data_IF_913715291402
#
_entry.id   IF_913715291402
#
_cell.length_a   1.000
_cell.length_b   1.000
_cell.length_c   1.000
_cell.angle_alpha   90.00
_cell.angle_beta   90.00
_cell.angle_gamma   90.00
#
_symmetry.space_group_name_H-M   'P 1'
#
loop_
_entity.id
_entity.type
_entity.pdbx_description
1 polymer ?
#
# COMPACT_ATOMS: atom_id res chain seq x y z
N UNK A 1 -1.03 14.93 -19.82
CA UNK A 1 -1.65 13.34 -19.50
C UNK A 1 -0.78 12.08 -20.43
N UNK A 2 -0.46 11.16 -19.56
CA UNK A 2 0.55 10.04 -19.92
C UNK A 2 -0.61 8.98 -20.73
N UNK A 3 -0.01 8.72 -21.78
CA UNK A 3 -1.03 7.79 -22.67
C UNK A 3 0.31 6.13 -22.75
N UNK A 4 -0.45 4.73 -22.56
CA UNK A 4 0.06 3.81 -22.77
C UNK A 4 0.86 3.16 -24.35
N UNK A 5 0.59 3.92 -25.24
CA UNK A 5 1.00 4.23 -26.26
C UNK A 5 2.17 4.91 -26.64
N UNK A 6 2.51 5.40 -26.19
CA UNK A 6 3.33 6.09 -26.04
C UNK A 6 4.69 4.99 -25.31
N UNK A 7 4.60 4.20 -24.15
CA UNK A 7 5.53 3.29 -24.17
C UNK A 7 6.28 2.64 -25.16
N UNK A 8 7.91 2.83 -24.82
CA UNK A 8 9.05 2.33 -25.57
C UNK A 8 8.74 1.04 -25.37
N UNK A 9 9.12 0.85 -24.05
CA UNK A 9 9.55 -0.78 -23.58
C UNK A 9 9.04 -0.41 -22.33
N UNK A 10 8.79 -2.32 -21.91
CA UNK A 10 8.69 -2.76 -20.33
C UNK A 10 10.26 -3.90 -20.16
N UNK A 11 10.44 -3.23 -19.45
CA UNK A 11 11.84 -4.53 -18.91
C UNK A 11 12.34 -4.36 -17.72
N UNK A 12 13.19 -5.11 -17.37
CA UNK A 12 13.65 -5.52 -15.81
C UNK A 12 14.30 -4.56 -15.66
N UNK A 13 14.31 -3.91 -14.81
CA UNK A 13 15.01 -2.69 -14.06
C UNK A 13 16.39 -2.96 -14.28
N UNK A 14 16.82 -1.83 -14.73
CA UNK A 14 18.39 -1.23 -14.54
C UNK A 14 18.43 -0.67 -14.05
N UNK A 15 17.68 0.22 -13.27
CA UNK A 15 18.00 1.51 -12.33
C UNK A 15 18.30 0.63 -10.73
N UNK A 16 17.30 -0.13 -10.49
CA UNK A 16 17.20 -0.61 -9.08
C UNK A 16 17.17 -2.25 -9.38
N UNK A 17 18.26 -2.82 -8.22
CA UNK A 17 18.36 -4.38 -8.04
C UNK A 17 17.32 -5.11 -8.16
N UNK A 18 16.14 -4.70 -8.42
CA UNK A 18 14.90 -5.48 -8.55
C UNK A 18 13.70 -4.74 -9.01
N UNK A 19 12.73 -6.04 -10.12
CA UNK A 19 11.18 -5.32 -10.41
C UNK A 19 11.72 -4.82 -12.03
N UNK A 20 10.85 -3.87 -12.21
CA UNK A 20 10.91 -3.80 -14.16
C UNK A 20 10.47 -1.96 -14.00
N UNK A 21 10.64 -2.13 -15.10
CA UNK A 21 10.53 -0.78 -15.72
C UNK A 21 10.05 -0.50 -16.93
N UNK A 22 8.44 0.31 -16.99
CA UNK A 22 8.11 1.21 -17.50
C UNK A 22 8.51 2.21 -18.08
N UNK A 23 9.22 2.18 -19.44
CA UNK A 23 10.07 3.46 -20.08
C UNK A 23 9.27 4.13 -21.51
N UNK A 24 9.08 5.25 -20.89
CA UNK A 24 8.57 6.28 -21.55
C UNK A 24 9.22 6.57 -22.41
N UNK A 25 9.19 7.97 -23.50
CA UNK A 25 9.76 9.23 -23.59
C UNK A 25 10.54 9.86 -22.86
N UNK A 26 11.40 11.20 -23.22
CA UNK A 26 12.80 11.80 -22.58
C UNK A 26 12.97 10.98 -21.02
N UNK A 27 13.31 9.46 -20.86
CA UNK A 27 13.66 8.63 -19.85
C UNK A 27 12.87 9.41 -18.54
N UNK A 28 11.53 9.29 -18.96
CA UNK A 28 10.79 9.13 -18.02
C UNK A 28 10.48 7.71 -17.62
N UNK A 29 10.52 7.08 -16.49
CA UNK A 29 10.74 5.61 -16.11
C UNK A 29 9.75 5.68 -14.75
N UNK A 30 8.49 4.79 -15.05
CA UNK A 30 7.76 4.01 -13.72
C UNK A 30 8.41 2.98 -13.45
N UNK A 31 8.96 3.22 -12.30
CA UNK A 31 9.71 1.35 -11.29
C UNK A 31 8.35 0.98 -10.89
N UNK A 32 8.18 -0.13 -10.84
CA UNK A 32 7.52 -1.30 -10.21
C UNK A 32 7.98 -2.56 -9.33
N UNK A 33 7.96 -2.71 -9.02
CA UNK A 33 8.68 -4.14 -7.94
C UNK A 33 8.29 -5.59 -8.66
N UNK A 34 6.80 -5.66 -8.43
CA UNK A 34 6.05 -6.93 -8.97
C UNK A 34 5.28 -6.58 -10.23
N UNK A 35 5.89 -7.67 -11.14
CA UNK A 35 5.08 -7.79 -12.48
C UNK A 35 3.58 -8.26 -12.20
N UNK A 36 3.08 -8.66 -11.43
CA UNK A 36 1.50 -8.50 -11.48
C UNK A 36 0.86 -7.24 -11.25
N UNK A 37 1.11 -6.07 -10.77
CA UNK A 37 0.67 -4.54 -11.00
C UNK A 37 1.10 -3.74 -12.14
N UNK A 38 1.90 -4.50 -13.02
CA UNK A 38 2.07 -3.90 -14.57
C UNK A 38 0.80 -3.76 -15.31
N UNK A 39 -0.05 -5.32 -15.16
CA UNK A 39 -1.47 -4.87 -15.70
C UNK A 39 -2.30 -3.98 -15.12
N UNK A 40 -2.00 -3.86 -13.67
CA UNK A 40 -3.34 -2.81 -13.01
C UNK A 40 -3.18 -1.75 -13.52
N UNK A 41 -1.54 -1.30 -13.40
CA UNK A 41 -1.41 0.41 -13.56
C UNK A 41 -1.70 0.52 -15.13
N UNK A 42 -1.58 -0.15 -15.83
CA UNK A 42 -1.85 0.11 -17.55
C UNK A 42 -3.19 0.28 -17.55
N UNK A 43 -4.06 -0.76 -16.82
CA UNK A 43 -5.07 -0.58 -17.40
C UNK A 43 -5.68 0.76 -16.45
N UNK A 44 -5.27 1.55 -15.42
CA UNK A 44 -5.83 2.63 -14.61
C UNK A 44 -5.25 3.58 -15.51
N UNK A 45 -3.76 3.39 -15.96
CA UNK A 45 -3.71 4.51 -17.04
C UNK A 45 -4.24 5.12 -18.22
N UNK A 46 -5.00 3.95 -18.71
CA UNK A 46 -5.73 3.49 -20.19
C UNK A 46 -7.17 4.10 -19.91
N UNK A 47 -7.85 3.55 -18.97
CA UNK A 47 -9.04 3.44 -18.44
C UNK A 47 -10.17 4.86 -17.31
N UNK A 48 -8.83 5.41 -16.62
CA UNK A 48 -8.68 5.69 -15.19
C UNK A 48 -9.62 5.08 -14.01
N UNK A 49 -10.22 4.41 -14.54
CA UNK A 49 -11.30 3.03 -13.67
C UNK A 49 -10.63 2.03 -14.06
N UNK A 50 -10.88 1.42 -12.99
CA UNK A 50 -10.61 -0.28 -13.22
C UNK A 50 -11.37 -1.28 -11.90
N UNK A 51 -11.98 -2.56 -12.17
CA UNK A 51 -11.77 -3.39 -11.49
C UNK A 51 -11.87 -4.98 -11.66
N UNK A 52 -11.67 -5.88 -10.50
CA UNK A 52 -11.57 -7.28 -10.94
C UNK A 52 -12.02 -7.72 -12.30
N UNK A 53 -13.30 -7.42 -12.56
CA UNK A 53 -13.55 -7.69 -13.88
C UNK A 53 -12.73 -7.82 -15.04
N UNK A 54 -12.05 -6.53 -15.29
CA UNK A 54 -10.75 -6.14 -16.18
C UNK A 54 -10.05 -7.24 -16.69
N UNK A 55 -9.50 -8.33 -14.96
CA UNK A 55 -8.49 -8.96 -15.29
C UNK A 55 -8.89 -10.11 -15.05
N UNK A 56 -9.99 -10.54 -14.72
CA UNK A 56 -10.60 -12.26 -14.67
C UNK A 56 -11.22 -12.35 -16.39
N UNK A 57 -11.27 -11.51 -17.11
CA UNK A 57 -11.17 -11.63 -19.03
C UNK A 57 -13.03 -11.43 -19.13
N UNK A 58 -13.51 -10.80 -18.10
CA UNK A 58 -15.29 -10.68 -18.39
C UNK A 58 -15.55 -9.28 -19.50
N UNK A 59 -14.26 -8.69 -19.61
CA UNK A 59 -13.95 -7.84 -20.83
C UNK A 59 -12.92 -7.74 -21.69
N UNK A 60 -12.70 -6.55 -22.66
CA UNK A 60 -11.22 -6.75 -23.42
C UNK A 60 -9.94 -5.91 -23.28
N UNK A 61 -10.30 -5.59 -22.18
CA UNK A 61 -9.30 -4.31 -21.54
C UNK A 61 -7.62 -4.64 -21.69
N UNK A 62 -7.86 -5.87 -20.69
CA UNK A 62 -6.71 -6.82 -20.99
C UNK A 62 -5.89 -6.84 -22.32
N UNK A 63 -6.80 -7.61 -23.35
CA UNK A 63 -6.54 -8.17 -24.70
C UNK A 63 -5.94 -6.62 -25.07
N UNK A 64 -6.74 -5.56 -24.97
CA UNK A 64 -6.33 -3.86 -25.57
C UNK A 64 -4.90 -3.91 -25.37
N UNK A 65 -4.56 -3.75 -23.77
CA UNK A 65 -3.15 -3.67 -23.05
C UNK A 65 -2.52 -4.20 -23.98
N UNK A 66 -3.03 -5.59 -24.00
CA UNK A 66 -1.41 -6.94 -24.52
C UNK A 66 -1.38 -6.41 -25.80
N UNK A 67 -2.49 -6.20 -26.59
CA UNK A 67 -2.04 -5.68 -28.02
C UNK A 67 -1.56 -4.63 -28.32
N UNK A 68 -1.32 -3.24 -27.55
CA UNK A 68 -1.02 -2.06 -27.97
C UNK A 68 0.68 -2.54 -27.45
N UNK A 69 0.73 -3.33 -26.41
CA UNK A 69 2.07 -3.83 -26.03
C UNK A 69 2.94 -4.72 -26.92
N UNK A 70 2.86 -5.10 -27.51
CA UNK A 70 2.91 -5.92 -28.29
C UNK A 70 4.35 -5.65 -28.98
N UNK A 71 5.76 -6.24 -29.05
CA UNK A 71 6.70 -5.85 -29.21
C UNK A 71 7.46 -5.64 -28.26
N UNK A 72 6.81 -4.75 -27.05
CA UNK A 72 7.33 -3.41 -26.06
C UNK A 72 7.21 -4.39 -24.94
N UNK A 73 6.94 -5.40 -24.53
CA UNK A 73 7.08 -5.94 -23.61
C UNK A 73 7.23 -7.94 -23.51
N UNK A 74 8.47 -8.43 -22.74
CA UNK A 74 7.87 -10.11 -22.87
C UNK A 74 6.47 -10.19 -22.37
N UNK A 75 5.93 -10.87 -24.14
CA UNK A 75 4.48 -11.63 -23.63
C UNK A 75 3.72 -12.17 -22.13
N UNK A 76 4.71 -13.13 -21.73
CA UNK A 76 4.63 -13.87 -20.34
C UNK A 76 4.30 -13.09 -19.12
N UNK A 77 4.02 -11.61 -19.02
CA UNK A 77 4.54 -10.69 -18.18
C UNK A 77 2.97 -10.70 -17.53
N UNK A 78 2.01 -10.01 -18.97
CA UNK A 78 0.89 -10.12 -18.87
C UNK A 78 -0.23 -11.47 -18.94
N UNK A 79 -0.63 -11.65 -17.99
CA UNK A 79 -1.37 -13.07 -18.34
C UNK A 79 -2.67 -12.49 -18.81
N UNK A 80 -3.54 -14.21 -19.90
CA UNK A 80 -4.53 -13.57 -20.24
C UNK A 80 -5.37 -13.59 -19.03
N UNK A 81 -5.58 -14.07 -18.09
CA UNK A 81 -6.67 -13.72 -17.01
C UNK A 81 -5.91 -13.73 -15.82
N UNK A 82 -6.21 -13.32 -14.09
CA UNK A 82 -5.64 -13.21 -13.10
C UNK A 82 -6.55 -13.90 -12.05
N UNK A 83 -6.28 -15.27 -11.26
CA UNK A 83 -7.30 -15.83 -10.61
C UNK A 83 -7.22 -14.51 -9.47
N UNK A 84 -6.64 -13.64 -9.08
CA UNK A 84 -6.59 -13.08 -8.13
C UNK A 84 -6.79 -11.44 -8.13
N UNK A 85 -7.59 -11.83 -9.22
CA UNK A 85 -7.55 -9.93 -9.59
C UNK A 85 -7.44 -9.26 -9.49
N UNK A 86 -8.00 -8.97 -7.52
CA UNK A 86 -7.30 -7.86 -6.88
C UNK A 86 -6.65 -7.07 -6.50
N UNK A 87 -5.67 -8.25 -6.87
CA UNK A 87 -3.73 -8.11 -6.30
C UNK A 87 -3.18 -6.94 -7.50
N UNK A 88 -3.08 -7.22 -8.58
CA UNK A 88 -2.76 -6.20 -9.34
C UNK A 88 -3.16 -4.83 -9.29
N UNK A 89 -4.33 -4.66 -8.83
CA UNK A 89 -4.90 -3.17 -8.29
C UNK A 89 -4.06 -3.05 -6.53
N UNK A 90 -4.82 -3.53 -6.17
CA UNK A 90 -4.55 -2.97 -4.17
C UNK A 90 -3.28 -3.27 -3.82
N UNK A 91 -2.14 -3.62 -4.52
CA UNK A 91 -0.48 -4.22 -4.11
C UNK A 91 0.24 -2.70 -4.88
N UNK A 92 -0.42 -1.65 -6.07
CA UNK A 92 0.02 -0.39 -6.60
C UNK A 92 0.00 0.34 -5.17
N UNK A 93 -0.95 0.67 -4.94
CA UNK A 93 -0.76 1.25 -3.47
C UNK A 93 -0.41 0.79 -1.98
N UNK A 94 -0.46 -0.63 -1.63
CA UNK A 94 -0.27 -1.15 -0.54
C UNK A 94 1.67 -1.72 -0.83
N UNK A 95 1.88 -1.68 -1.61
CA UNK A 95 3.34 -2.31 -1.83
C UNK A 95 4.12 -1.72 -2.95
N UNK A 96 3.63 -1.61 -3.80
CA UNK A 96 4.44 -0.31 -4.60
C UNK A 96 4.05 1.37 -4.43
N UNK A 97 3.72 1.67 -3.45
CA UNK A 97 3.78 3.44 -3.27
C UNK A 97 3.06 3.96 -4.18
N UNK A 98 2.24 3.83 -4.82
CA UNK A 98 1.49 4.58 -6.20
C UNK A 98 0.23 5.00 -5.04
N UNK A 99 0.80 5.86 -3.99
CA UNK A 99 -0.78 6.62 -2.99
C UNK A 99 -1.75 7.44 -4.29
N UNK A 100 -1.57 7.57 -5.43
CA UNK A 100 -2.54 8.46 -6.74
C UNK A 100 -3.57 7.40 -7.02
N UNK A 101 -3.37 5.80 -6.61
CA UNK A 101 -4.66 5.14 -6.50
C UNK A 101 -5.09 4.86 -5.33
N UNK A 102 -6.36 4.93 -5.57
CA UNK A 102 -7.11 4.92 -4.68
C UNK A 102 -8.62 3.53 -4.91
N UNK A 103 -9.22 3.29 -4.29
CA UNK A 103 -10.26 2.09 -3.99
C UNK A 103 -11.50 3.17 -4.09
N UNK A 104 -12.78 3.04 -4.52
CA UNK A 104 -13.65 3.85 -4.62
C UNK A 104 -14.60 2.77 -4.48
N UNK A 105 -15.81 2.60 -3.53
CA UNK A 105 -16.82 1.74 -3.43
C UNK A 105 -16.68 0.56 -2.08
N UNK A 106 -17.79 0.58 -1.40
CA UNK A 106 -17.42 0.21 0.13
C UNK A 106 -18.43 -1.01 0.29
N UNK A 107 -18.85 -1.22 -0.89
CA UNK A 107 -19.90 -2.24 -1.47
C UNK A 107 -20.32 -3.10 -2.60
N UNK A 108 -19.29 -4.27 -2.94
CA UNK A 108 -18.95 -5.01 -3.70
C UNK A 108 -17.87 -5.40 -4.62
N UNK A 109 -17.59 -4.80 -5.66
CA UNK A 109 -16.60 -5.58 -6.58
C UNK A 109 -15.76 -4.29 -6.05
N UNK A 110 -14.47 -3.70 -6.07
CA UNK A 110 -13.84 -2.68 -5.54
C UNK A 110 -13.55 -2.07 -6.49
N UNK A 111 -13.44 -1.07 -6.95
CA UNK A 111 -13.04 -0.15 -8.38
C UNK A 111 -12.18 0.61 -7.91
N UNK A 112 -10.89 0.99 -8.65
CA UNK A 112 -9.80 1.49 -8.30
C UNK A 112 -10.02 2.42 -9.18
N UNK A 113 -9.57 3.73 -9.24
CA UNK A 113 -8.82 4.88 -9.76
C UNK A 113 -7.56 5.71 -9.35
N UNK A 114 -7.08 6.37 -10.88
CA UNK A 114 -5.61 6.60 -11.06
C UNK A 114 -6.41 8.01 -11.86
N UNK A 115 -6.52 9.17 -11.13
CA UNK A 115 -6.51 10.71 -11.91
C UNK A 115 -5.97 11.06 -13.13
N UNK A 116 -6.05 11.41 -14.46
CA UNK A 116 -4.91 11.45 -15.47
C UNK A 116 -4.35 12.72 -14.89
N UNK A 117 -5.08 13.82 -13.87
CA UNK A 117 -4.04 14.96 -13.86
C UNK A 117 -2.45 14.24 -12.42
N UNK A 118 -3.15 12.83 -12.11
CA UNK A 118 -1.93 12.64 -11.15
C UNK A 118 -1.23 11.65 -11.71
N UNK A 119 -1.51 11.59 -12.97
CA UNK A 119 -0.02 10.77 -13.66
C UNK A 119 1.55 11.00 -13.83
N UNK A 120 1.79 12.29 -13.60
CA UNK A 120 2.87 12.43 -13.43
C UNK A 120 3.77 12.30 -12.31
N UNK A 121 2.61 12.18 -11.01
CA UNK A 121 3.33 11.41 -9.67
C UNK A 121 4.04 10.19 -9.73
N UNK A 122 3.34 9.44 -11.03
CA UNK A 122 4.18 8.08 -10.92
C UNK A 122 5.49 7.93 -11.62
N UNK A 123 6.34 8.89 -11.73
CA UNK A 123 7.18 8.87 -12.52
C UNK A 123 8.02 9.36 -11.06
N UNK A 124 7.37 9.58 -9.86
CA UNK A 124 8.50 9.23 -8.66
C UNK A 124 8.93 8.63 -8.38
N UNK A 125 10.08 8.82 -7.36
CA UNK A 125 10.68 7.27 -6.67
C UNK A 125 9.58 7.24 -5.73
N UNK A 126 9.15 6.09 -5.67
CA UNK A 126 7.98 6.09 -4.65
C UNK A 126 9.14 4.62 -3.85
N UNK A 127 9.05 5.36 -2.12
CA UNK A 127 9.44 3.86 -1.52
C UNK A 127 8.53 3.25 -1.52
N UNK A 128 9.54 1.84 -2.48
CA UNK A 128 8.28 0.59 -2.26
C UNK A 128 8.63 0.01 -0.90
N UNK A 129 7.50 -0.43 -0.06
CA UNK A 129 7.52 -1.29 0.89
C UNK A 129 7.98 -2.75 0.36
N UNK A 130 9.82 -2.34 0.51
CA UNK A 130 10.74 -3.52 0.98
C UNK A 130 10.00 -3.55 2.54
N UNK A 131 8.70 -4.68 2.54
CA UNK A 131 8.80 -4.81 4.17
C UNK A 131 9.81 -5.76 4.36
N UNK A 132 11.03 -5.51 5.29
CA UNK A 132 11.62 -6.26 5.87
C UNK A 132 10.77 -7.25 7.16
N UNK A 133 10.71 -8.58 7.14
CA UNK A 133 9.87 -9.03 7.96
C UNK A 133 10.70 -8.95 9.38
N UNK A 134 9.87 -8.42 9.74
CA UNK A 134 10.58 -8.88 11.79
C UNK A 134 10.72 -9.89 11.97
N UNK A 135 11.63 -10.63 12.79
CA UNK A 135 12.09 -11.50 13.14
C UNK A 135 11.12 -12.08 14.44
N UNK A 136 10.97 -13.13 14.71
CA UNK A 136 10.07 -13.80 15.40
C UNK A 136 10.35 -12.99 16.37
N UNK A 137 11.61 -12.63 16.96
CA UNK A 137 12.41 -12.54 18.31
C UNK A 137 12.05 -10.65 18.27
N UNK A 138 12.40 -10.14 17.04
CA UNK A 138 11.99 -8.34 17.64
C UNK A 138 10.61 -8.71 17.90
N UNK A 139 9.55 -9.25 16.90
CA UNK A 139 7.87 -9.03 16.85
C UNK A 139 6.98 -9.69 18.86
N UNK A 140 8.40 -10.66 19.05
CA UNK A 140 8.01 -10.67 21.23
C UNK A 140 8.38 -10.07 21.44
N UNK A 141 9.96 -8.95 21.00
CA UNK A 141 10.31 -7.77 22.05
C UNK A 141 9.83 -6.50 21.84
N UNK A 142 8.93 -6.42 20.58
CA UNK A 142 8.33 -5.10 20.40
C UNK A 142 7.23 -5.24 21.44
N UNK A 143 6.57 -6.41 21.19
CA UNK A 143 4.87 -6.93 22.15
C UNK A 143 5.26 -7.14 23.68
N UNK A 144 6.35 -7.38 23.90
CA UNK A 144 6.79 -7.56 25.53
C UNK A 144 6.87 -5.78 26.20
N UNK A 145 7.59 -4.95 25.13
CA UNK A 145 7.71 -3.78 25.60
C UNK A 145 6.66 -2.81 25.30
N UNK A 146 5.63 -2.83 25.07
CA UNK A 146 4.43 -2.86 25.02
C UNK A 146 3.21 -3.43 25.95
N UNK A 147 3.54 -4.03 27.24
CA UNK A 147 3.22 -5.07 27.79
C UNK A 147 2.09 -6.07 27.47
N UNK A 148 2.33 -6.79 25.80
CA UNK A 148 1.21 -7.47 25.06
C UNK A 148 0.15 -6.91 24.39
N UNK A 149 0.03 -5.25 24.66
CA UNK A 149 -1.03 -4.28 24.33
C UNK A 149 -0.72 -3.79 22.96
N UNK A 150 -1.94 -3.48 22.58
CA UNK A 150 -2.11 -1.79 21.43
C UNK A 150 -1.49 -0.44 22.02
N UNK A 151 -0.77 -0.33 21.31
CA UNK A 151 0.07 1.05 21.16
C UNK A 151 -0.31 2.57 21.74
N UNK A 152 -1.79 2.03 21.13
CA UNK A 152 -2.95 3.24 20.97
C UNK A 152 -3.57 3.05 21.73
N UNK A 153 -4.90 2.03 22.00
CA UNK A 153 -5.77 1.90 22.62
C UNK A 153 -5.53 0.82 24.11
N UNK A 154 -4.44 0.11 23.85
CA UNK A 154 -4.30 -0.45 25.32
C UNK A 154 -4.81 -1.86 24.88
N UNK A 155 -5.78 -2.15 24.27
CA UNK A 155 -6.45 -3.57 24.29
C UNK A 155 -5.38 -4.77 24.12
N UNK A 156 -5.36 -5.95 24.92
CA UNK A 156 -4.63 -6.83 24.76
C UNK A 156 -4.60 -7.54 23.00
N UNK A 157 -3.27 -7.78 22.88
CA UNK A 157 -3.23 -8.68 20.93
C UNK A 157 -2.82 -9.94 21.03
N UNK A 158 -3.88 -10.89 20.55
CA UNK A 158 -3.33 -12.07 20.16
C UNK A 158 -3.21 -11.90 18.48
N UNK A 159 -2.62 -13.52 18.48
CA UNK A 159 -2.17 -13.89 17.51
C UNK A 159 -3.59 -14.48 16.47
N UNK A 160 -3.59 -14.32 14.90
CA UNK A 160 -4.82 -14.24 14.41
C UNK A 160 -5.73 -15.89 14.99
N UNK A 161 -4.51 -17.23 14.92
CA UNK A 161 -4.76 -18.22 15.54
C UNK A 161 -5.04 -18.18 16.53
N UNK A 162 -4.76 -17.65 17.53
CA UNK A 162 -5.20 -17.71 19.18
C UNK A 162 -6.72 -16.96 19.51
N UNK A 163 -7.20 -16.83 18.39
CA UNK A 163 -8.55 -15.28 18.28
C UNK A 163 -9.83 -16.42 17.96
N UNK A 164 -10.74 -16.64 18.64
CA UNK A 164 -11.60 -17.58 18.45
C UNK A 164 -12.34 -16.54 17.15
N UNK A 165 -13.25 -17.65 16.10
CA UNK A 165 -14.12 -16.75 15.21
C UNK A 165 -15.29 -15.90 15.53
N UNK A 166 -16.12 -16.18 17.03
CA UNK A 166 -16.62 -15.20 17.18
C UNK A 166 -16.71 -14.52 18.29
N UNK A 167 -15.51 -14.02 18.47
CA UNK A 167 -15.12 -13.25 19.49
C UNK A 167 -15.72 -11.54 19.28
N UNK A 168 -16.15 -10.59 20.27
CA UNK A 168 -16.47 -9.85 20.00
C UNK A 168 -15.25 -8.69 19.72
N UNK A 169 -15.85 -7.73 19.19
CA UNK A 169 -14.62 -6.57 18.68
C UNK A 169 -13.52 -7.46 18.39
N UNK A 170 -13.67 -8.66 17.51
CA UNK A 170 -11.97 -8.81 17.19
C UNK A 170 -10.81 -7.88 16.70
N UNK A 171 -11.51 -7.45 15.90
CA UNK A 171 -10.21 -6.45 15.45
C UNK A 171 -9.77 -5.24 16.00
N UNK A 172 -10.03 -5.26 17.94
CA UNK A 172 -9.49 -4.41 18.68
C UNK A 172 -8.26 -5.11 19.30
N UNK A 173 -8.63 -6.76 19.23
CA UNK A 173 -7.62 -7.67 20.08
C UNK A 173 -6.32 -8.53 18.95
N UNK A 174 -6.80 -8.29 17.53
CA UNK A 174 -6.33 -8.79 16.42
C UNK A 174 -4.96 -8.09 16.67
N UNK A 175 -3.70 -8.58 16.49
CA UNK A 175 -2.39 -8.65 16.47
C UNK A 175 -1.74 -8.45 15.19
N UNK A 176 -1.33 -6.69 14.74
CA UNK A 176 -0.94 -6.60 13.53
C UNK A 176 0.62 -5.42 14.39
N UNK A 177 1.86 -5.30 13.20
CA UNK A 177 3.31 -4.76 13.23
C UNK A 177 2.80 -4.09 12.50
N UNK A 178 3.24 -2.91 12.50
CA UNK A 178 2.88 -1.45 11.66
C UNK A 178 4.14 -0.49 12.07
N UNK A 179 4.79 0.31 11.14
CA UNK A 179 5.82 1.28 11.11
C UNK A 179 5.19 2.32 12.19
N UNK A 180 6.08 3.12 12.87
CA UNK A 180 5.75 4.03 14.13
C UNK A 180 5.36 5.49 12.39
N UNK A 181 6.91 5.70 11.99
CA UNK A 181 6.66 6.52 10.57
C UNK A 181 7.06 5.46 9.41
N UNK A 182 5.53 5.68 8.25
CA UNK A 182 5.60 4.93 7.39
C UNK A 182 6.60 5.18 6.40
N UNK A 183 7.59 4.38 5.64
CA UNK A 183 8.20 4.08 4.87
C UNK A 183 8.26 5.12 3.95
N UNK A 184 7.27 5.64 3.15
CA UNK A 184 6.81 5.91 2.14
C UNK A 184 7.12 7.39 2.48
N UNK A 185 6.71 7.70 4.17
CA UNK A 185 7.02 9.29 4.28
C UNK A 185 8.51 9.25 5.17
N UNK A 186 9.35 8.41 4.86
CA UNK A 186 10.72 8.94 5.46
C UNK A 186 11.24 7.54 6.70
N UNK A 187 10.61 7.03 6.66
CA UNK A 187 10.66 5.77 7.94
C UNK A 187 11.74 4.90 7.72
N UNK A 188 12.70 4.66 8.27
CA UNK A 188 13.26 3.20 8.55
C UNK A 188 13.01 1.88 8.84
N UNK A 189 13.53 0.58 8.12
CA UNK A 189 12.93 -0.89 8.46
C UNK A 189 14.04 -1.14 9.39
N UNK A 190 13.76 -0.16 11.09
CA UNK A 190 14.85 -0.51 12.31
C UNK A 190 13.87 -0.56 13.07
N UNK A 191 14.28 -1.36 14.48
CA UNK A 191 13.80 -1.96 15.61
C UNK A 191 12.28 -0.67 16.30
N UNK A 192 13.42 -0.16 16.27
CA UNK A 192 12.78 1.42 16.91
C UNK A 192 11.35 2.02 16.09
N UNK A 193 11.42 1.89 14.73
CA UNK A 193 10.31 2.70 13.91
C UNK A 193 8.91 1.09 13.91
N UNK A 194 9.48 0.59 14.84
CA UNK A 194 7.65 -0.55 14.69
C UNK A 194 7.44 -0.51 16.03
N UNK A 195 6.00 -0.69 16.12
CA UNK A 195 4.94 -1.13 16.91
C UNK A 195 3.78 -1.61 16.84
N UNK A 196 3.23 -2.48 18.00
CA UNK A 196 2.37 -3.58 17.89
C UNK A 196 0.98 -2.57 17.95
N UNK A 197 0.37 -2.68 16.96
CA UNK A 197 -0.88 -2.35 17.00
C UNK A 197 -2.34 -3.54 16.90
N UNK A 198 -3.49 -2.82 17.54
CA UNK A 198 -4.66 -3.92 16.89
C UNK A 198 -5.08 -3.39 15.62
N UNK A 199 -6.15 -4.43 14.74
CA UNK A 199 -6.40 -4.16 13.53
C UNK A 199 -6.57 -2.63 13.03
N UNK A 200 -7.88 -2.64 14.04
CA UNK A 200 -8.84 -1.31 14.12
C UNK A 200 -8.00 -0.14 14.31
N UNK A 201 -6.60 -0.11 15.48
CA UNK A 201 -6.02 0.90 15.39
C UNK A 201 -5.55 1.13 14.01
N UNK A 202 -4.97 -0.10 13.58
CA UNK A 202 -3.34 -0.03 12.62
C UNK A 202 -4.52 0.32 11.16
N UNK A 203 -5.72 -0.05 10.79
CA UNK A 203 -6.36 0.65 9.73
C UNK A 203 -6.83 2.09 10.15
N UNK A 204 -7.47 2.72 11.51
CA UNK A 204 -7.34 4.12 11.33
C UNK A 204 -5.73 4.97 10.87
N UNK A 205 -4.91 4.19 11.59
CA UNK A 205 -3.34 5.07 11.17
C UNK A 205 -3.05 4.85 10.06
N UNK A 206 -3.89 4.51 9.15
CA UNK A 206 -3.37 3.97 7.83
C UNK A 206 -4.68 5.14 6.90
N UNK A 207 -5.86 5.40 7.32
CA UNK A 207 -6.31 6.31 6.84
C UNK A 207 -6.13 7.74 7.10
N UNK A 208 -5.97 7.86 8.07
CA UNK A 208 -5.20 9.24 8.45
C UNK A 208 -3.83 9.59 8.01
N UNK A 209 -3.02 8.94 7.85
CA UNK A 209 -1.58 8.69 7.39
C UNK A 209 -1.64 8.34 5.48
N UNK A 210 -3.16 8.66 5.57
CA UNK A 210 -3.38 8.77 3.51
C UNK A 210 -3.51 9.89 3.11
N UNK A 211 -4.52 10.81 4.28
CA UNK A 211 -4.79 11.88 4.12
C UNK A 211 -3.38 13.05 4.49
N UNK A 212 -3.13 13.04 4.81
CA UNK A 212 -2.32 13.20 6.09
C UNK A 212 -1.07 14.62 5.10
N UNK A 213 -0.65 15.63 4.60
CA UNK A 213 0.12 16.46 4.06
C UNK A 213 1.01 16.96 4.62
N UNK A 214 1.50 17.10 6.18
CA UNK A 214 2.49 17.24 6.80
C UNK A 214 3.74 16.32 6.93
N UNK A 215 4.46 16.92 7.24
CA UNK A 215 6.16 15.95 7.49
C UNK A 215 5.87 15.50 8.75
N UNK A 216 5.97 13.85 8.61
CA UNK A 216 5.36 12.79 9.51
C UNK A 216 7.17 13.46 10.52
N UNK A 217 6.41 12.91 11.74
CA UNK A 217 7.47 13.56 12.89
C UNK A 217 7.17 12.87 14.20
N UNK A 218 7.75 12.70 15.52
CA UNK A 218 7.20 12.32 16.73
C UNK A 218 6.28 13.44 17.30
N UNK A 219 6.05 14.65 16.54
CA UNK A 219 4.94 15.19 17.34
C UNK A 219 3.64 14.92 16.82
N UNK A 220 3.43 13.36 15.72
CA UNK A 220 2.05 13.06 16.02
C UNK A 220 1.81 12.26 16.49
N UNK A 221 0.74 12.02 17.26
CA UNK A 221 0.34 10.39 18.09
C UNK A 221 -0.16 9.03 17.57
N UNK A 222 0.13 9.44 16.00
CA UNK A 222 -0.07 8.34 15.12
C UNK A 222 1.71 7.64 15.09
N UNK A 223 2.49 8.30 15.03
CA UNK A 223 4.08 8.02 15.57
C UNK A 223 4.31 8.07 16.66
N UNK A 224 4.45 8.80 17.90
CA UNK A 224 4.59 8.61 19.62
C UNK A 224 3.55 8.85 20.27
N UNK A 225 2.53 7.84 20.75
CA UNK A 225 1.20 8.63 21.62
C UNK A 225 1.50 8.68 22.62
N UNK A 226 2.77 8.18 23.23
CA UNK A 226 3.12 8.40 24.35
C UNK A 226 3.59 9.90 24.71
N UNK A 227 4.10 10.52 23.57
CA UNK A 227 4.43 12.21 23.35
C UNK A 227 3.45 13.47 23.10
N UNK A 228 2.66 12.85 22.44
CA UNK A 228 1.72 13.47 21.61
C UNK A 228 0.46 12.97 21.51
N UNK A 229 -0.87 13.41 21.61
CA UNK A 229 -1.85 13.47 21.40
C UNK A 229 -2.72 14.02 20.01
N UNK A 230 -2.11 14.70 19.57
CA UNK A 230 -2.64 15.30 18.39
C UNK A 230 -2.65 14.27 16.95
N UNK A 231 -3.09 14.02 15.70
CA UNK A 231 -2.83 13.30 14.93
C UNK A 231 -2.68 14.77 13.88
N UNK A 232 -1.71 15.31 12.99
CA UNK A 232 -1.14 16.05 12.32
C UNK A 232 -2.05 16.13 10.95
N UNK A 233 -2.56 14.78 10.62
CA UNK A 233 -3.25 14.79 9.32
C UNK A 233 -4.63 15.78 9.36
N UNK A 234 -4.91 15.99 10.92
CA UNK A 234 -6.64 16.56 10.70
C UNK A 234 -6.48 17.42 11.95
N UNK A 235 -5.59 17.62 12.63
CA UNK A 235 -5.57 18.55 14.09
C UNK A 235 -6.15 17.50 15.36
N UNK A 236 -6.58 16.68 15.01
CA UNK A 236 -7.47 16.11 16.08
C UNK A 236 -6.71 15.44 17.45
N UNK A 237 -7.15 16.16 18.68
CA UNK A 237 -6.85 15.32 20.20
C UNK A 237 -7.56 14.06 19.89
N UNK A 238 -6.55 13.02 20.18
CA UNK A 238 -7.16 11.33 20.66
C UNK A 238 -6.92 10.93 22.32
N UNK A 239 -6.41 12.11 22.97
CA UNK A 239 -6.19 11.71 24.26
C UNK A 239 -7.16 10.82 24.87
N UNK A 240 -8.64 10.90 24.82
CA UNK A 240 -9.64 10.19 24.84
C UNK A 240 -9.57 8.55 24.57
N UNK A 241 -8.56 8.80 23.48
CA UNK A 241 -8.79 6.78 22.20
C UNK A 241 -6.76 6.32 22.85
N UNK A 242 -6.14 7.29 23.51
CA UNK A 242 -4.98 6.51 24.09
C UNK A 242 -4.82 6.01 25.19
N UNK A 243 -4.75 5.05 25.08
CA UNK A 243 -3.99 4.64 26.28
C UNK A 243 -3.07 5.08 27.64
N UNK A 244 -3.07 6.11 28.98
CA UNK A 244 -2.57 6.35 29.83
C UNK A 244 -1.86 5.44 30.35
#
# INVERSE_FOLDING_TARGET
MLTIEQIIEIRKSKLHDRGYEIVFPEDKIIWLTKRRTIAGLLILIKYHTASEADLVGANNRLQTIKKILNGKIDSSWIQDRYGDANKPFSELWTEEGFSVVHAEGLQGNRQYVLDPEDHEKLFNINAKSSRLQLSVQDKNNILRLQGGKCNFCGSYLFTKNSINKYTFSKDRVTLEFDHRIPIDRGGENIFENYQALCHYCNKSKRQMCFVCTETCSDSCALVNPSNSHIVLATGEDISDRLTN
#
